data_IF_718520070287
#
_entry.id   IF_718520070287
#
_cell.length_a   1.000
_cell.length_b   1.000
_cell.length_c   1.000
_cell.angle_alpha   90.00
_cell.angle_beta   90.00
_cell.angle_gamma   90.00
#
_symmetry.space_group_name_H-M   'P 1'
#
loop_
_entity.id
_entity.type
_entity.pdbx_description
1 polymer ?
#
# COMPACT_ATOMS: atom_id res chain seq x y z
N UNK A 1 -0.10 30.90 10.84
CA UNK A 1 0.59 29.65 10.39
C UNK A 1 2.46 30.00 10.74
N UNK A 2 3.07 28.66 10.99
CA UNK A 2 4.47 28.70 11.04
C UNK A 2 4.98 27.60 10.11
N UNK A 3 5.72 27.39 9.35
CA UNK A 3 6.19 25.83 9.35
C UNK A 3 7.92 25.69 9.48
N UNK A 4 7.91 24.42 9.71
CA UNK A 4 9.14 23.92 10.66
C UNK A 4 9.80 22.90 9.52
N UNK A 5 11.22 22.45 9.78
CA UNK A 5 11.18 21.55 9.14
C UNK A 5 12.14 20.41 9.94
N UNK A 6 11.75 18.80 9.77
CA UNK A 6 12.14 18.44 11.10
C UNK A 6 12.85 17.12 10.04
N UNK A 7 14.27 17.14 9.59
CA UNK A 7 14.78 15.94 9.06
C UNK A 7 14.05 16.16 7.70
N UNK A 8 12.97 15.28 6.59
CA UNK A 8 12.90 15.45 5.91
C UNK A 8 11.43 16.15 5.88
N UNK A 9 10.54 15.99 6.78
CA UNK A 9 9.41 16.27 7.17
C UNK A 9 9.28 17.85 7.38
N UNK A 10 7.94 18.17 6.82
CA UNK A 10 7.42 19.23 7.27
C UNK A 10 6.32 19.52 8.07
N UNK A 11 6.44 20.38 9.05
CA UNK A 11 5.77 20.66 10.24
C UNK A 11 5.10 22.02 9.76
N UNK A 12 3.61 22.05 9.74
CA UNK A 12 2.81 23.31 9.92
C UNK A 12 2.35 23.29 11.35
N UNK A 13 2.67 24.52 11.81
CA UNK A 13 1.74 24.88 13.28
C UNK A 13 1.14 26.13 12.87
N UNK A 14 -0.21 25.92 13.37
CA UNK A 14 -1.17 26.65 13.44
C UNK A 14 -1.42 28.47 14.55
N UNK A 15 -2.00 28.81 14.40
CA UNK A 15 -2.27 29.98 15.13
C UNK A 15 -2.25 29.78 16.76
N UNK A 16 -2.95 28.44 17.03
CA UNK A 16 -3.46 27.98 18.18
C UNK A 16 -2.42 26.95 18.79
N UNK A 17 -0.92 27.06 18.05
CA UNK A 17 0.30 26.45 18.63
C UNK A 17 -0.13 24.74 18.43
N UNK A 18 -1.21 24.33 17.42
CA UNK A 18 -1.31 23.01 17.48
C UNK A 18 -0.51 22.40 16.08
N UNK A 19 0.15 21.51 16.00
CA UNK A 19 1.33 20.53 15.27
C UNK A 19 0.60 19.87 13.90
N UNK A 20 0.93 19.83 12.66
CA UNK A 20 0.17 19.26 11.62
C UNK A 20 1.67 18.74 10.39
N UNK A 21 1.49 17.76 10.73
CA UNK A 21 2.14 17.14 9.43
C UNK A 21 1.53 16.39 8.22
N UNK A 22 1.78 16.43 6.88
CA UNK A 22 1.75 16.14 5.36
C UNK A 22 1.14 14.71 5.76
N UNK A 23 0.56 14.22 4.92
CA UNK A 23 0.20 12.79 4.76
C UNK A 23 0.25 12.89 2.71
N UNK A 24 1.04 12.22 2.48
CA UNK A 24 1.13 12.48 0.98
C UNK A 24 0.30 11.30 -0.24
N UNK A 25 -0.07 10.40 1.29
CA UNK A 25 -0.71 9.32 0.44
C UNK A 25 -2.16 9.73 1.23
N UNK A 26 -2.67 10.84 1.49
CA UNK A 26 -4.30 11.34 1.47
C UNK A 26 -4.13 12.47 1.39
N UNK A 27 -3.33 13.42 0.57
CA UNK A 27 -2.90 14.77 0.05
C UNK A 27 -3.67 15.81 1.21
N UNK A 28 -3.00 15.76 2.49
CA UNK A 28 -3.85 15.87 3.50
C UNK A 28 -2.68 16.46 4.80
N UNK A 29 -3.36 17.61 5.40
CA UNK A 29 -2.54 17.82 6.75
C UNK A 29 -3.20 16.88 7.67
N UNK A 30 -2.79 16.57 8.99
CA UNK A 30 -3.13 15.28 10.19
C UNK A 30 -2.03 16.07 11.11
N UNK A 31 -3.30 16.71 12.43
CA UNK A 31 -2.51 16.77 13.48
C UNK A 31 -1.60 15.65 14.34
N UNK A 32 -1.09 16.03 14.97
CA UNK A 32 0.10 15.24 15.56
C UNK A 32 0.56 16.15 16.71
N UNK A 33 0.65 15.09 18.19
CA UNK A 33 1.34 15.33 19.32
C UNK A 33 2.52 15.72 19.55
N UNK A 34 2.85 16.71 18.12
CA UNK A 34 4.66 17.23 18.11
C UNK A 34 5.19 18.43 18.87
N UNK A 35 5.99 17.87 19.43
CA UNK A 35 6.74 19.38 19.89
C UNK A 35 8.25 19.68 18.75
N UNK A 36 7.55 20.96 18.30
CA UNK A 36 8.68 21.38 16.98
C UNK A 36 10.16 21.95 17.76
N UNK A 37 10.79 21.36 17.55
CA UNK A 37 12.70 21.43 18.21
C UNK A 37 13.47 21.53 16.46
N UNK A 38 12.35 21.63 15.37
CA UNK A 38 12.92 21.80 13.86
C UNK A 38 12.98 23.14 13.74
N UNK A 39 14.15 23.43 12.46
CA UNK A 39 14.53 24.71 11.85
C UNK A 39 13.32 25.26 11.12
N UNK A 40 12.40 26.57 12.04
CA UNK A 40 11.70 27.35 11.33
C UNK A 40 11.85 27.81 9.97
N UNK A 41 10.89 27.85 9.01
CA UNK A 41 10.93 27.79 7.20
C UNK A 41 9.98 28.76 6.53
N UNK A 42 10.02 29.33 5.60
CA UNK A 42 9.55 29.78 4.75
C UNK A 42 8.23 28.74 4.29
N UNK A 43 6.89 29.62 3.95
CA UNK A 43 6.01 29.00 3.36
C UNK A 43 6.39 28.42 2.13
N UNK A 44 7.24 29.27 0.94
CA UNK A 44 7.62 28.93 0.19
C UNK A 44 8.35 27.49 -0.10
N UNK A 45 9.50 27.53 0.59
CA UNK A 45 10.55 26.21 1.14
C UNK A 45 9.81 25.13 1.47
N UNK A 46 8.88 25.06 2.68
CA UNK A 46 7.87 24.27 3.06
C UNK A 46 7.39 23.95 1.38
N UNK A 47 6.59 24.59 1.05
CA UNK A 47 5.79 24.24 -0.31
C UNK A 47 6.90 22.76 -1.47
N UNK A 48 8.14 23.82 -1.79
CA UNK A 48 9.21 22.97 -2.01
C UNK A 48 9.75 21.71 -1.59
N UNK A 49 9.74 21.67 0.15
CA UNK A 49 9.97 20.15 0.32
C UNK A 49 9.21 19.30 0.03
N UNK A 50 7.54 19.46 0.22
CA UNK A 50 6.35 19.03 -0.09
C UNK A 50 6.24 18.43 -1.52
N UNK A 51 6.57 19.44 -2.66
CA UNK A 51 6.57 18.54 -4.05
C UNK A 51 8.16 18.05 -4.17
N UNK A 52 8.79 17.86 -3.44
CA UNK A 52 10.04 16.91 -3.83
C UNK A 52 9.66 15.79 -3.52
N UNK A 53 8.95 15.72 -1.96
CA UNK A 53 8.68 14.43 -1.75
C UNK A 53 7.32 13.69 -2.16
N UNK A 54 6.51 14.23 -3.03
CA UNK A 54 5.21 13.92 -4.03
C UNK A 54 5.76 13.58 -5.30
N UNK A 55 6.94 13.89 -5.84
CA UNK A 55 7.74 13.77 -6.80
C UNK A 55 8.40 12.28 -6.62
N UNK A 56 9.19 12.24 -5.38
CA UNK A 56 9.84 10.97 -4.82
C UNK A 56 8.80 9.74 -4.79
N UNK A 57 7.52 10.37 -4.23
CA UNK A 57 6.27 9.30 -3.76
C UNK A 57 5.99 8.64 -4.89
N UNK A 58 5.46 9.79 -6.56
CA UNK A 58 5.24 9.25 -7.58
C UNK A 58 6.18 8.55 -8.32
N UNK A 59 7.79 8.50 -8.24
CA UNK A 59 8.79 8.36 -8.85
C UNK A 59 9.13 6.69 -7.99
N UNK A 60 8.95 6.17 -7.25
CA UNK A 60 8.58 5.27 -6.56
C UNK A 60 7.09 4.29 -6.73
N UNK A 61 6.23 5.03 -7.40
CA UNK A 61 4.82 4.20 -7.56
C UNK A 61 5.29 3.51 -9.00
N UNK A 62 5.95 4.21 -10.14
CA UNK A 62 6.60 4.09 -11.43
C UNK A 62 7.24 2.67 -11.30
N UNK A 63 7.97 2.79 -10.32
CA UNK A 63 8.95 1.79 -9.89
C UNK A 63 7.99 0.85 -9.23
N UNK A 64 7.72 0.50 -8.26
CA UNK A 64 6.14 -0.51 -8.19
C UNK A 64 5.99 -0.71 -9.75
N UNK A 65 5.10 0.11 -10.17
CA UNK A 65 4.13 -0.81 -11.46
C UNK A 65 5.46 -1.32 -12.16
N UNK A 66 6.63 -0.85 -12.92
CA UNK A 66 7.94 -1.49 -13.50
C UNK A 66 8.05 -2.47 -12.78
N UNK A 67 8.51 -2.51 -11.77
CA UNK A 67 9.13 -4.28 -10.81
C UNK A 67 8.05 -5.17 -11.11
N UNK A 68 6.62 -4.74 -10.58
CA UNK A 68 5.67 -5.88 -10.75
C UNK A 68 5.51 -6.36 -12.22
N UNK A 69 5.38 -6.13 -13.09
CA UNK A 69 5.65 -6.47 -14.71
C UNK A 69 6.40 -6.81 -14.98
N UNK A 70 7.96 -6.63 -14.70
CA UNK A 70 8.89 -7.10 -14.58
C UNK A 70 8.82 -8.67 -14.25
N UNK A 71 8.40 -8.67 -13.05
CA UNK A 71 8.63 -9.78 -11.88
C UNK A 71 7.44 -10.65 -12.22
N UNK A 72 6.67 -10.78 -12.72
CA UNK A 72 5.46 -11.01 -12.96
C UNK A 72 5.59 -11.53 -14.65
N UNK A 73 6.47 -11.03 -15.25
CA UNK A 73 6.64 -11.68 -16.72
C UNK A 73 6.42 -12.94 -16.84
N UNK A 74 5.60 -13.40 -18.05
CA UNK A 74 5.19 -14.75 -18.72
C UNK A 74 4.37 -15.40 -17.63
N UNK A 75 3.90 -15.16 -16.09
CA UNK A 75 3.28 -15.49 -15.31
C UNK A 75 1.94 -15.33 -15.99
N UNK A 76 0.95 -15.98 -15.95
CA UNK A 76 -0.38 -16.59 -16.32
C UNK A 76 -1.43 -16.47 -15.45
N UNK A 77 -2.61 -15.65 -15.29
CA UNK A 77 -3.62 -16.24 -14.28
C UNK A 77 -4.44 -17.25 -14.64
N UNK A 78 -5.26 -17.76 -13.94
CA UNK A 78 -6.24 -19.24 -13.43
C UNK A 78 -7.33 -19.16 -15.07
N UNK A 79 -6.90 -17.78 -15.25
CA UNK A 79 -8.02 -17.14 -16.87
C UNK A 79 -7.14 -17.20 -18.20
N UNK A 80 -5.52 -17.34 -17.94
CA UNK A 80 -4.68 -17.49 -19.18
C UNK A 80 -4.40 -16.18 -19.79
N UNK A 81 -4.78 -15.33 -18.80
CA UNK A 81 -4.22 -13.44 -19.31
C UNK A 81 -2.95 -13.44 -18.40
N UNK A 82 -2.36 -12.44 -18.90
CA UNK A 82 -1.16 -11.86 -17.95
C UNK A 82 -1.57 -11.63 -16.66
N UNK A 83 -0.25 -12.48 -15.71
CA UNK A 83 -0.89 -11.67 -14.31
C UNK A 83 -0.74 -10.31 -13.64
N UNK A 84 0.19 -9.88 -14.58
CA UNK A 84 0.32 -8.09 -14.23
C UNK A 84 -0.93 -7.55 -14.28
N UNK A 85 -2.03 -7.96 -14.96
CA UNK A 85 -3.35 -7.41 -15.25
C UNK A 85 -4.33 -7.15 -13.44
N UNK A 86 -3.75 -8.26 -12.57
CA UNK A 86 -4.05 -8.30 -11.45
C UNK A 86 -3.34 -7.62 -10.40
N UNK A 87 -2.85 -6.77 -10.01
CA UNK A 87 -1.95 -6.02 -9.19
C UNK A 87 -2.22 -4.20 -10.14
N UNK A 88 -2.40 -4.32 -10.91
CA UNK A 88 -2.95 -3.11 -11.72
C UNK A 88 -3.90 -2.88 -11.21
N UNK A 89 -5.01 -3.86 -11.28
CA UNK A 89 -6.70 -4.01 -10.92
C UNK A 89 -6.41 -3.72 -9.54
N UNK A 90 -5.77 -4.00 -8.59
CA UNK A 90 -6.26 -3.40 -7.65
C UNK A 90 -5.32 -2.89 -7.04
N UNK A 91 -4.56 -1.85 -7.87
CA UNK A 91 -3.93 -0.76 -7.41
C UNK A 91 -4.86 0.09 -7.84
N UNK A 92 -5.78 0.15 -9.30
CA UNK A 92 -6.65 0.87 -9.38
C UNK A 92 -7.66 1.35 -8.65
N UNK A 93 -8.15 -0.13 -7.62
CA UNK A 93 -9.10 0.60 -6.49
C UNK A 93 -8.96 1.49 -5.53
N UNK A 94 -7.66 1.71 -5.22
CA UNK A 94 -6.88 2.56 -4.04
C UNK A 94 -7.17 3.90 -4.69
N UNK A 95 -7.19 5.09 -3.63
CA UNK A 95 -6.99 6.37 -4.12
C UNK A 95 -5.17 6.84 -3.71
N UNK A 96 -5.10 6.10 -2.34
CA UNK A 96 -3.29 6.31 -1.50
C UNK A 96 -2.50 6.10 -2.20
N UNK A 97 -1.37 6.74 -2.82
CA UNK A 97 -0.52 6.46 -3.51
C UNK A 97 0.68 5.24 -3.17
N UNK A 98 0.66 5.29 -1.52
CA UNK A 98 1.42 4.58 -1.05
C UNK A 98 1.11 3.32 -0.54
N UNK A 99 -0.09 2.85 -0.82
CA UNK A 99 -1.35 1.71 -0.89
C UNK A 99 -1.36 1.21 -2.38
N UNK A 100 -1.30 2.01 -3.21
CA UNK A 100 -0.70 1.88 -4.66
C UNK A 100 0.46 0.71 -4.79
N UNK A 101 1.47 1.67 -4.22
CA UNK A 101 2.90 1.03 -4.33
C UNK A 101 2.86 -0.46 -4.08
N UNK A 102 2.13 -0.45 -2.42
CA UNK A 102 1.90 -1.61 -2.22
C UNK A 102 1.33 -2.76 -2.66
N UNK A 103 -0.07 -2.28 -3.51
CA UNK A 103 -0.85 -2.76 -4.39
C UNK A 103 -0.12 -3.36 -5.57
N UNK A 104 0.73 -3.09 -6.03
CA UNK A 104 1.62 -3.66 -7.16
C UNK A 104 2.54 -4.21 -6.73
N UNK A 105 3.28 -4.31 -5.76
CA UNK A 105 3.84 -5.65 -5.03
C UNK A 105 3.65 -6.66 -4.10
N UNK A 106 2.23 -6.72 -4.19
CA UNK A 106 1.78 -7.55 -2.94
C UNK A 106 1.93 -9.06 -3.01
N UNK A 107 1.91 -9.35 -4.43
CA UNK A 107 2.37 -10.66 -4.66
C UNK A 107 3.63 -11.10 -4.87
N UNK A 108 4.59 -9.81 -5.43
CA UNK A 108 5.85 -10.21 -5.97
C UNK A 108 6.61 -10.78 -4.73
N UNK A 109 6.51 -10.49 -3.69
CA UNK A 109 7.51 -11.97 -2.99
C UNK A 109 6.84 -12.86 -2.26
N UNK A 110 5.21 -12.79 -3.14
CA UNK A 110 4.56 -14.91 -2.92
C UNK A 110 4.76 -15.48 -4.18
N UNK A 111 4.64 -14.72 -5.70
CA UNK A 111 5.04 -15.18 -6.38
C UNK A 111 6.19 -15.29 -7.34
N UNK A 112 7.10 -14.93 -7.07
CA UNK A 112 8.61 -14.35 -7.70
C UNK A 112 9.95 -14.59 -6.75
N UNK A 113 10.99 -14.93 -6.69
CA UNK A 113 11.61 -15.27 -6.76
C UNK A 113 12.73 -13.66 -5.63
N UNK A 114 11.85 -12.62 -5.60
CA UNK A 114 12.07 -11.42 -5.35
C UNK A 114 12.00 -11.54 -3.58
N UNK A 115 12.71 -10.86 -2.76
CA UNK A 115 12.59 -10.47 -1.60
C UNK A 115 12.53 -9.27 -0.74
N UNK A 116 12.07 -9.45 0.62
CA UNK A 116 11.45 -8.28 1.15
C UNK A 116 13.29 -7.46 1.14
N UNK A 117 14.31 -8.01 1.37
CA UNK A 117 15.37 -7.33 1.15
C UNK A 117 15.72 -6.45 -0.13
N UNK A 118 15.49 -7.01 -1.30
CA UNK A 118 15.62 -6.61 -2.50
C UNK A 118 14.56 -5.52 -2.93
N UNK A 119 13.24 -5.20 -2.43
CA UNK A 119 12.33 -3.68 -2.25
C UNK A 119 13.07 -3.01 -1.30
N UNK A 120 13.78 -2.94 -0.63
CA UNK A 120 14.35 -1.83 0.75
C UNK A 120 15.56 -1.58 -0.36
N UNK A 121 16.56 -2.36 -1.28
CA UNK A 121 17.33 -2.16 -1.70
C UNK A 121 16.83 -0.99 -2.78
N UNK A 122 16.10 -1.72 -3.78
CA UNK A 122 15.23 -0.66 -4.61
C UNK A 122 14.72 0.86 -3.78
N UNK A 123 14.92 0.68 -2.46
CA UNK A 123 14.66 2.23 -2.37
C UNK A 123 13.09 2.24 -1.84
N UNK A 124 12.25 0.90 -1.87
CA UNK A 124 10.54 0.93 -0.98
C UNK A 124 11.04 1.41 0.57
N UNK A 125 10.05 2.24 1.13
CA UNK A 125 9.67 2.51 2.37
C UNK A 125 9.73 1.31 3.33
N UNK A 126 10.61 1.22 4.74
CA UNK A 126 10.27 0.32 5.27
C UNK A 126 8.87 0.16 5.71
N UNK A 127 8.19 0.78 6.06
CA UNK A 127 6.57 0.83 5.90
C UNK A 127 5.82 0.14 5.22
N UNK A 128 6.44 0.59 3.73
CA UNK A 128 5.43 -0.07 2.56
C UNK A 128 6.04 -1.62 2.43
N UNK A 129 7.10 -1.89 2.80
CA UNK A 129 7.90 -3.25 3.00
C UNK A 129 7.17 -4.09 4.02
N UNK A 130 6.78 -3.99 5.08
CA UNK A 130 6.09 -4.43 6.24
C UNK A 130 4.73 -4.20 5.92
N UNK A 131 3.91 -3.46 5.15
CA UNK A 131 2.72 -3.75 4.68
C UNK A 131 2.56 -4.73 3.76
N UNK A 132 3.57 -5.05 3.17
CA UNK A 132 3.94 -5.80 1.89
C UNK A 132 4.14 -7.08 2.50
N UNK A 133 5.12 -7.56 3.75
CA UNK A 133 5.46 -8.35 4.52
C UNK A 133 3.94 -9.15 5.32
N UNK A 134 2.95 -8.33 5.73
CA UNK A 134 1.97 -8.37 6.53
C UNK A 134 1.01 -9.09 5.14
N UNK A 135 0.93 -8.65 3.73
CA UNK A 135 0.10 -9.09 2.98
C UNK A 135 0.85 -10.72 2.43
N UNK A 136 2.00 -10.75 2.11
CA UNK A 136 2.31 -12.37 2.05
C UNK A 136 2.47 -13.13 3.30
N UNK A 137 1.22 -14.43 2.95
CA UNK A 137 0.79 -15.15 3.89
C UNK A 137 1.69 -15.96 4.11
N UNK A 138 2.48 -16.04 5.58
CA UNK A 138 3.16 -16.90 6.66
C UNK A 138 2.21 -18.31 6.63
N UNK A 139 3.20 -19.66 6.76
CA UNK A 139 2.27 -20.62 6.89
C UNK A 139 2.30 -20.88 8.16
N UNK A 140 2.37 -20.64 9.00
CA UNK A 140 2.91 -21.03 10.20
C UNK A 140 1.59 -20.15 11.31
N UNK A 141 0.94 -19.51 10.82
CA UNK A 141 -0.15 -18.72 11.10
C UNK A 141 -1.70 -19.40 10.86
N UNK A 142 -3.01 -18.89 11.48
CA UNK A 142 -4.28 -19.14 11.06
C UNK A 142 -4.91 -18.08 10.33
N UNK A 143 -5.67 -18.37 9.68
CA UNK A 143 -6.51 -17.58 8.72
C UNK A 143 -6.85 -16.30 10.07
N UNK A 144 -7.43 -16.66 10.66
CA UNK A 144 -8.24 -15.61 11.79
C UNK A 144 -7.08 -14.59 11.82
N UNK A 145 -5.93 -15.27 13.15
CA UNK A 145 -5.04 -14.43 13.50
C UNK A 145 -3.98 -13.49 12.02
N UNK A 146 -4.02 -13.85 10.89
CA UNK A 146 -3.30 -13.31 9.87
C UNK A 146 -4.55 -12.31 9.30
N UNK A 147 -5.58 -12.39 9.29
CA UNK A 147 -6.93 -10.62 9.16
C UNK A 147 -6.71 -10.26 10.30
N UNK A 148 -6.27 -10.41 11.85
CA UNK A 148 -6.17 -9.71 12.58
C UNK A 148 -4.75 -8.63 12.54
N UNK A 149 -3.60 -9.63 11.92
CA UNK A 149 -2.58 -8.43 11.74
C UNK A 149 -2.32 -7.73 10.24
N UNK A 150 -3.07 -8.21 9.33
CA UNK A 150 -3.71 -7.50 8.34
C UNK A 150 -4.46 -6.19 8.93
N UNK A 151 -5.75 -6.43 9.66
CA UNK A 151 -6.56 -5.40 10.57
C UNK A 151 -5.81 -4.34 11.03
N UNK A 152 -4.28 -4.57 11.84
CA UNK A 152 -3.73 -3.46 12.47
C UNK A 152 -3.09 -2.87 11.22
N UNK A 153 -2.17 -2.73 10.08
CA UNK A 153 -2.12 -2.25 8.92
C UNK A 153 -2.79 -1.39 8.19
N UNK A 154 -3.07 -0.22 8.05
CA UNK A 154 -4.23 0.51 7.17
C UNK A 154 -3.69 0.38 5.57
N UNK A 155 -2.74 0.37 4.92
CA UNK A 155 -2.51 -0.20 3.67
C UNK A 155 -2.59 -1.70 3.46
N UNK A 156 -1.87 -2.69 4.22
CA UNK A 156 -2.14 -4.34 4.29
C UNK A 156 -3.58 -4.08 3.97
N UNK A 157 -4.30 -4.06 4.57
CA UNK A 157 -6.03 -3.52 5.14
C UNK A 157 -6.65 -3.40 3.78
N UNK A 158 -6.44 -2.08 3.60
CA UNK A 158 -6.89 -1.45 2.50
C UNK A 158 -6.60 -2.23 0.92
N UNK A 159 -5.03 -3.02 1.29
CA UNK A 159 -4.76 -3.48 -0.24
C UNK A 159 -5.41 -4.89 0.26
N UNK A 160 -5.73 -5.77 0.66
CA UNK A 160 -6.49 -6.99 1.54
C UNK A 160 -7.55 -7.20 0.58
N UNK A 161 -8.14 -5.81 0.83
CA UNK A 161 -9.86 -5.85 0.77
C UNK A 161 -9.87 -5.44 -0.59
N UNK A 162 -9.13 -4.73 -1.59
CA UNK A 162 -8.87 -4.48 -3.01
C UNK A 162 -8.72 -6.10 -3.92
N UNK A 163 -7.88 -6.13 -3.19
CA UNK A 163 -7.18 -8.28 -3.60
C UNK A 163 -8.84 -8.55 -3.60
N UNK A 164 -8.72 -9.04 -2.32
CA UNK A 164 -10.15 -9.84 -2.09
C UNK A 164 -11.37 -9.56 -3.08
N UNK A 165 -11.73 -8.09 -3.60
CA UNK A 165 -12.58 -7.70 -4.14
C UNK A 165 -12.61 -8.21 -5.84
N UNK A 166 -11.46 -7.51 -6.13
CA UNK A 166 -11.20 -8.22 -7.71
C UNK A 166 -11.09 -9.98 -7.56
N UNK A 167 -10.66 -10.75 -6.70
CA UNK A 167 -10.44 -11.87 -6.64
C UNK A 167 -11.96 -12.27 -6.40
N UNK A 168 -13.28 -11.93 -5.88
CA UNK A 168 -14.56 -12.34 -6.18
C UNK A 168 -15.03 -12.01 -7.09
N UNK A 169 -14.62 -11.45 -8.41
CA UNK A 169 -15.14 -11.76 -9.93
C UNK A 169 -14.95 -13.09 -10.18
N UNK A 170 -15.72 -13.63 -9.87
CA UNK A 170 -15.58 -15.37 -10.37
C UNK A 170 -16.34 -14.74 -12.16
N UNK A 171 -16.70 -14.30 -12.54
CA UNK A 171 -17.18 -14.27 -13.95
C UNK A 171 -15.43 -14.14 -14.72
N UNK A 172 -14.52 -14.53 -14.23
CA UNK A 172 -13.40 -14.57 -14.88
C UNK A 172 -12.80 -15.56 -15.58
N UNK A 173 -13.89 -16.80 -14.67
CA UNK A 173 -13.09 -18.65 -14.33
C UNK A 173 -14.09 -18.65 -15.57
N UNK A 174 -14.13 -19.38 -16.14
CA UNK A 174 -15.09 -20.15 -17.08
C UNK A 174 -15.73 -21.37 -17.05
N UNK A 175 -15.29 -22.14 -15.75
CA UNK A 175 -15.92 -23.37 -15.54
C UNK A 175 -15.68 -23.14 -14.22
N UNK A 176 -16.23 -22.08 -13.04
CA UNK A 176 -16.15 -22.27 -11.67
C UNK A 176 -16.39 -23.75 -10.92
N UNK A 177 -15.15 -24.26 -9.84
CA UNK A 177 -15.55 -25.55 -8.98
C UNK A 177 -16.39 -25.05 -7.76
N UNK A 178 -17.21 -26.15 -7.53
CA UNK A 178 -17.07 -26.14 -5.60
C UNK A 178 -15.83 -25.39 -5.02
N UNK A 179 -14.63 -25.16 -4.85
CA UNK A 179 -13.79 -24.53 -4.64
C UNK A 179 -13.89 -23.47 -4.27
N UNK A 180 -13.95 -22.92 -5.79
CA UNK A 180 -14.26 -21.56 -6.03
C UNK A 180 -15.32 -20.50 -5.08
N UNK A 181 -16.48 -21.57 -5.04
CA UNK A 181 -17.49 -20.71 -4.58
C UNK A 181 -17.02 -20.81 -2.75
N UNK A 182 -16.76 -22.03 -2.46
CA UNK A 182 -16.51 -22.31 -1.17
C UNK A 182 -15.14 -20.95 -0.37
N UNK A 183 -14.25 -20.29 -1.66
CA UNK A 183 -13.49 -19.27 -1.61
C UNK A 183 -13.82 -17.72 -1.69
N UNK A 184 -14.95 -18.05 -2.41
CA UNK A 184 -15.55 -16.48 -2.35
C UNK A 184 -16.74 -16.28 -1.33
N UNK A 185 -17.29 -17.41 -0.74
CA UNK A 185 -17.75 -17.70 0.68
C UNK A 185 -16.74 -16.99 2.16
N UNK A 186 -15.18 -17.77 1.53
CA UNK A 186 -14.29 -17.44 2.68
C UNK A 186 -14.12 -15.69 2.63
N UNK A 187 -13.92 -15.18 1.09
CA UNK A 187 -13.87 -13.84 0.66
C UNK A 187 -15.05 -12.95 1.52
N UNK A 188 -16.46 -13.13 1.47
CA UNK A 188 -17.36 -12.22 2.02
C UNK A 188 -17.28 -12.31 3.43
N UNK A 189 -16.75 -13.24 4.05
CA UNK A 189 -16.38 -13.04 6.09
C UNK A 189 -15.09 -12.55 6.52
N UNK A 190 -14.42 -12.71 5.24
CA UNK A 190 -12.84 -11.77 5.31
C UNK A 190 -13.48 -10.15 4.95
N UNK A 191 -13.46 -9.62 3.83
CA UNK A 191 -14.46 -8.35 3.79
C UNK A 191 -14.69 -7.60 5.07
N UNK A 192 -16.25 -8.37 5.16
CA UNK A 192 -17.01 -7.96 6.52
C UNK A 192 -16.01 -7.77 7.73
N UNK A 193 -15.35 -9.00 8.27
CA UNK A 193 -14.11 -8.34 9.20
C UNK A 193 -12.98 -7.37 9.25
N UNK A 194 -12.41 -6.98 8.00
CA UNK A 194 -11.84 -5.84 7.64
C UNK A 194 -12.43 -4.38 7.17
N UNK A 195 -13.61 -4.49 7.17
CA UNK A 195 -14.75 -3.35 6.83
C UNK A 195 -14.48 -2.52 8.28
N UNK A 196 -15.23 -3.38 9.20
CA UNK A 196 -15.50 -3.53 11.11
C UNK A 196 -14.62 -2.61 11.29
#
# INVERSE_FOLDING_TARGET
MKYFRLADEVIMVNDDNEAFFYCFGEEKWKKQDVICNGDEITETEAHNVLDEQRQSLNDMLKLAEKTAAEKHSGQLDKGGNPYFNHPQAVAAQLENTEYKIAAYLHDVCEDTPTTFEDLLEMGFAPRIVESIRLLTKAEDISYEEYLEKIKSDDCARNVKMADIRHNMDISRIPCPSEKDFARLEKYRKALKYLEE
#
